data_IF_076634478846
#
_entry.id   IF_076634478846
#
_cell.length_a   1.000
_cell.length_b   1.000
_cell.length_c   1.000
_cell.angle_alpha   90.00
_cell.angle_beta   90.00
_cell.angle_gamma   90.00
#
_symmetry.space_group_name_H-M   'P 1'
#
loop_
_entity.id
_entity.type
_entity.pdbx_description
1 polymer ?
#
# COMPACT_ATOMS: atom_id res chain seq x y z
N UNK A 1 87.49 -16.26 25.74
CA UNK A 1 86.99 -14.96 25.61
C UNK A 1 86.11 -14.75 24.33
N UNK A 2 84.69 -15.22 24.24
CA UNK A 2 83.88 -14.18 22.92
C UNK A 2 82.79 -15.76 22.89
N UNK A 3 81.46 -15.46 24.37
CA UNK A 3 80.64 -15.75 23.70
C UNK A 3 79.78 -15.01 22.69
N UNK A 4 78.89 -16.08 21.81
CA UNK A 4 78.17 -15.33 20.35
C UNK A 4 76.38 -15.20 21.19
N UNK A 5 75.83 -14.50 21.08
CA UNK A 5 74.61 -14.24 21.41
C UNK A 5 73.16 -15.37 20.18
N UNK A 6 72.79 -16.23 20.77
CA UNK A 6 71.53 -16.66 19.93
C UNK A 6 70.12 -15.86 20.54
N UNK A 7 69.76 -14.96 20.09
CA UNK A 7 68.40 -14.44 20.29
C UNK A 7 67.29 -15.39 19.44
N UNK A 8 67.05 -15.81 20.29
CA UNK A 8 65.35 -16.52 19.42
C UNK A 8 64.55 -15.56 19.40
N UNK A 9 64.11 -15.11 17.94
CA UNK A 9 62.44 -14.55 17.26
C UNK A 9 61.63 -15.30 17.34
N UNK A 10 60.83 -15.15 18.19
CA UNK A 10 59.33 -15.91 18.53
C UNK A 10 58.25 -14.74 16.92
N UNK A 11 58.46 -15.04 15.62
CA UNK A 11 57.44 -14.64 15.06
C UNK A 11 56.40 -15.50 15.04
N UNK A 12 55.30 -14.77 15.84
CA UNK A 12 54.12 -15.54 15.79
C UNK A 12 53.51 -15.15 14.51
N UNK A 13 53.17 -16.17 13.64
CA UNK A 13 52.77 -15.96 12.23
C UNK A 13 51.34 -16.12 12.67
N UNK A 14 50.95 -14.89 12.32
CA UNK A 14 49.41 -14.21 12.24
C UNK A 14 49.08 -14.78 11.06
N UNK A 15 48.33 -15.75 10.92
CA UNK A 15 47.60 -16.45 9.61
C UNK A 15 46.70 -15.16 8.55
N UNK A 16 46.62 -14.40 7.90
CA UNK A 16 46.46 -13.62 7.02
C UNK A 16 45.96 -14.39 6.11
N UNK A 17 44.94 -14.99 6.18
CA UNK A 17 44.05 -15.85 5.37
C UNK A 17 42.60 -14.37 5.14
N UNK A 18 42.94 -14.16 3.58
CA UNK A 18 41.61 -13.47 3.25
C UNK A 18 40.11 -13.57 3.58
N UNK A 19 39.50 -13.09 4.66
CA UNK A 19 37.98 -13.28 5.70
C UNK A 19 37.26 -13.43 4.04
N UNK A 20 37.02 -14.82 4.21
CA UNK A 20 36.15 -15.19 3.02
C UNK A 20 34.37 -14.62 2.43
N UNK A 21 34.17 -14.22 1.69
CA UNK A 21 33.06 -13.71 1.29
C UNK A 21 31.57 -13.72 2.71
N UNK A 22 31.60 -15.21 2.54
CA UNK A 22 30.67 -15.40 3.80
C UNK A 22 30.34 -15.24 5.31
N UNK A 23 31.98 -14.77 5.61
CA UNK A 23 32.00 -14.04 6.93
C UNK A 23 32.13 -12.66 6.61
N UNK A 24 32.35 -12.37 5.60
CA UNK A 24 31.92 -10.83 5.74
C UNK A 24 30.50 -10.68 6.16
N UNK A 25 29.78 -11.23 4.38
CA UNK A 25 28.45 -11.33 4.87
C UNK A 25 27.64 -11.50 6.29
N UNK A 26 28.52 -12.35 7.19
CA UNK A 26 27.83 -12.86 8.47
C UNK A 26 28.40 -11.41 9.32
N UNK A 27 29.68 -10.77 9.24
CA UNK A 27 30.08 -9.83 9.72
C UNK A 27 28.75 -8.40 9.32
N UNK A 28 28.80 -8.57 8.28
CA UNK A 28 27.68 -7.13 7.88
C UNK A 28 26.51 -7.28 8.01
N UNK A 29 26.00 -8.95 8.80
CA UNK A 29 24.61 -9.15 9.50
C UNK A 29 24.76 -8.77 10.96
N UNK A 30 25.71 -9.33 11.42
CA UNK A 30 26.19 -8.59 12.86
C UNK A 30 26.26 -7.08 13.13
N UNK A 31 26.48 -6.58 12.54
CA UNK A 31 26.71 -5.02 12.34
C UNK A 31 25.49 -4.23 12.53
N UNK A 32 24.21 -5.41 12.19
CA UNK A 32 23.07 -4.48 12.09
C UNK A 32 22.53 -3.70 13.77
N UNK A 33 23.47 -5.29 14.85
CA UNK A 33 22.63 -5.38 16.15
C UNK A 33 23.59 -4.17 16.62
N UNK A 34 24.74 -3.47 16.21
CA UNK A 34 24.89 -1.97 16.95
C UNK A 34 23.65 -1.23 16.44
N UNK A 35 22.75 -1.10 15.74
CA UNK A 35 22.30 0.15 15.42
C UNK A 35 21.37 0.35 16.45
N UNK A 36 20.89 1.46 16.86
CA UNK A 36 20.02 1.97 17.81
C UNK A 36 19.46 3.34 17.99
N UNK A 37 18.40 3.23 18.45
CA UNK A 37 17.71 4.55 18.61
C UNK A 37 18.75 5.82 18.91
N UNK A 38 18.75 6.73 18.09
CA UNK A 38 19.40 7.90 18.24
C UNK A 38 18.20 9.26 17.68
N UNK A 39 18.85 10.01 18.29
CA UNK A 39 17.95 11.52 18.31
C UNK A 39 19.52 12.33 17.36
N UNK A 40 20.51 12.06 17.37
CA UNK A 40 21.47 12.46 16.85
C UNK A 40 21.66 12.44 15.35
N UNK A 41 21.42 13.30 14.57
CA UNK A 41 21.30 13.22 12.70
C UNK A 41 22.86 12.55 12.66
N UNK A 42 23.83 12.69 13.03
CA UNK A 42 25.16 12.26 12.13
C UNK A 42 25.05 11.16 12.55
N UNK A 43 24.87 10.49 13.79
CA UNK A 43 24.63 8.84 14.26
C UNK A 43 23.84 8.61 13.46
N UNK A 44 22.40 8.79 12.69
CA UNK A 44 21.59 8.08 11.83
C UNK A 44 22.09 7.96 10.65
N UNK A 45 22.91 9.13 10.06
CA UNK A 45 23.01 9.18 9.16
C UNK A 45 24.44 8.10 9.01
N UNK A 46 25.29 7.67 9.54
CA UNK A 46 26.16 6.94 10.31
C UNK A 46 25.23 5.01 10.17
N UNK A 47 24.56 5.49 11.18
CA UNK A 47 23.72 3.77 10.89
C UNK A 47 23.05 3.13 9.49
N UNK A 48 22.57 4.44 8.40
CA UNK A 48 21.89 4.71 7.18
C UNK A 48 22.90 3.56 6.39
N UNK A 49 24.54 4.71 6.71
CA UNK A 49 25.37 4.42 5.63
C UNK A 49 26.38 3.02 5.59
N UNK A 50 26.22 2.78 7.15
CA UNK A 50 26.24 1.31 7.42
C UNK A 50 25.11 0.10 7.17
N UNK A 51 23.73 0.37 6.86
CA UNK A 51 22.82 -0.37 6.24
C UNK A 51 23.03 -0.59 4.65
N UNK A 52 23.36 1.07 4.14
CA UNK A 52 23.36 0.89 2.73
C UNK A 52 25.24 -0.35 2.07
N UNK A 53 26.13 -0.23 2.90
CA UNK A 53 27.45 -0.61 2.72
C UNK A 53 26.88 -2.04 2.88
N UNK A 54 25.83 -2.78 3.80
CA UNK A 54 26.11 -4.22 4.07
C UNK A 54 25.13 -4.83 2.92
N UNK A 55 23.56 -3.67 2.75
CA UNK A 55 23.01 -4.43 1.68
C UNK A 55 23.85 -3.81 0.15
N UNK A 56 25.07 -3.49 -0.23
CA UNK A 56 25.42 -3.40 -1.13
C UNK A 56 26.21 -4.94 -1.14
N UNK A 57 27.22 -5.27 -0.37
CA UNK A 57 27.64 -6.11 0.44
C UNK A 57 26.88 -7.65 -0.12
N UNK A 58 25.27 -7.69 0.14
CA UNK A 58 24.57 -8.63 -0.16
C UNK A 58 24.53 -8.98 -1.50
N UNK A 59 24.30 -7.85 -2.25
CA UNK A 59 24.29 -7.51 -3.51
C UNK A 59 25.32 -7.96 -4.27
N UNK A 60 26.38 -8.16 -3.69
CA UNK A 60 27.65 -8.51 -4.92
C UNK A 60 27.32 -10.02 -5.29
N UNK A 61 26.71 -10.92 -3.98
CA UNK A 61 27.30 -12.29 -4.48
C UNK A 61 25.68 -13.38 -4.03
N UNK A 62 24.54 -12.61 -4.71
CA UNK A 62 23.23 -12.79 -3.93
C UNK A 62 22.98 -14.81 -3.81
N UNK A 63 23.88 -15.54 -4.71
CA UNK A 63 23.54 -16.91 -4.50
C UNK A 63 24.24 -17.23 -3.03
N UNK A 64 25.50 -16.60 -2.54
CA UNK A 64 26.04 -16.79 -1.57
C UNK A 64 25.13 -16.03 -0.56
N UNK A 65 24.84 -15.08 -0.48
CA UNK A 65 24.13 -14.17 0.73
C UNK A 65 22.88 -14.71 1.09
N UNK A 66 21.85 -14.74 -0.05
CA UNK A 66 20.22 -14.94 0.31
C UNK A 66 20.49 -16.09 1.21
N UNK A 67 21.24 -17.36 0.66
CA UNK A 67 21.39 -18.59 2.01
C UNK A 67 21.38 -18.21 3.42
N UNK A 68 22.64 -17.71 3.70
CA UNK A 68 23.06 -16.90 4.94
C UNK A 68 22.12 -16.25 5.54
N UNK A 69 20.95 -14.91 4.80
CA UNK A 69 20.53 -13.87 5.25
C UNK A 69 19.04 -14.95 5.86
N UNK A 70 19.06 -15.92 5.15
CA UNK A 70 17.62 -17.06 5.69
C UNK A 70 18.04 -17.53 6.69
N UNK A 71 19.25 -18.17 6.85
CA UNK A 71 19.54 -19.03 7.96
C UNK A 71 19.88 -17.74 9.23
N UNK A 72 20.13 -17.12 8.92
CA UNK A 72 20.55 -15.77 10.44
C UNK A 72 18.83 -15.55 10.65
N UNK A 73 18.06 -15.04 9.80
CA UNK A 73 16.36 -14.64 9.74
C UNK A 73 16.21 -15.97 10.64
N UNK A 74 16.08 -16.76 10.28
CA UNK A 74 15.55 -18.24 10.97
C UNK A 74 15.85 -18.71 12.68
N UNK A 75 17.34 -18.04 12.58
CA UNK A 75 17.90 -18.50 13.55
C UNK A 75 17.99 -17.04 15.10
N UNK A 76 17.52 -15.81 14.59
CA UNK A 76 16.91 -14.71 14.69
C UNK A 76 15.63 -14.61 15.63
N UNK A 77 14.68 -15.51 14.54
CA UNK A 77 13.63 -16.12 14.92
C UNK A 77 12.96 -17.20 16.16
N UNK A 78 14.08 -17.86 16.37
CA UNK A 78 14.16 -19.13 16.97
C UNK A 78 15.08 -18.36 18.51
N UNK A 79 15.26 -17.24 18.86
CA UNK A 79 16.31 -16.39 19.83
C UNK A 79 14.92 -15.40 20.91
N UNK A 80 15.54 -16.40 22.15
CA UNK A 80 14.65 -15.74 23.26
C UNK A 80 14.55 -14.02 23.11
N UNK A 81 15.50 -13.28 22.62
CA UNK A 81 14.96 -12.10 22.66
C UNK A 81 16.09 -11.27 21.18
N UNK A 82 14.62 -11.73 20.33
CA UNK A 82 15.29 -11.04 18.54
C UNK A 82 14.95 -9.73 18.58
N UNK A 83 16.39 -10.01 17.99
CA UNK A 83 16.76 -8.00 17.39
C UNK A 83 16.10 -7.76 16.45
N UNK A 84 15.34 -6.08 16.87
CA UNK A 84 13.96 -6.15 16.41
C UNK A 84 14.70 -5.31 14.86
N UNK A 85 15.89 -4.85 14.86
CA UNK A 85 16.57 -4.22 13.37
C UNK A 85 16.95 -5.50 12.37
N UNK A 86 17.19 -6.43 13.33
CA UNK A 86 17.71 -7.27 12.23
C UNK A 86 16.65 -8.16 11.53
N UNK A 87 15.18 -8.19 12.39
CA UNK A 87 14.19 -8.84 11.98
C UNK A 87 13.51 -8.19 10.79
N UNK A 88 13.72 -6.72 10.67
CA UNK A 88 13.48 -5.56 10.12
C UNK A 88 13.83 -5.61 8.95
N UNK A 89 15.01 -5.88 8.73
CA UNK A 89 15.99 -4.95 7.64
C UNK A 89 16.54 -6.58 7.13
N UNK A 90 16.73 -7.54 7.41
CA UNK A 90 16.74 -9.14 6.74
C UNK A 90 15.52 -9.48 5.95
N UNK A 91 14.88 -9.00 7.07
CA UNK A 91 12.90 -9.36 6.12
C UNK A 91 12.98 -8.68 5.04
N UNK A 92 12.71 -7.17 4.84
CA UNK A 92 13.01 -5.93 3.91
C UNK A 92 13.99 -6.27 2.50
N UNK A 93 15.68 -6.98 3.11
CA UNK A 93 16.24 -7.50 1.87
C UNK A 93 15.67 -8.70 1.21
N UNK A 94 15.18 -9.58 2.12
CA UNK A 94 14.55 -11.00 1.10
C UNK A 94 13.57 -10.47 0.51
N UNK A 95 12.44 -9.48 0.74
CA UNK A 95 11.70 -8.87 0.18
C UNK A 95 11.73 -8.19 -1.04
N UNK A 96 13.12 -7.58 -1.28
CA UNK A 96 13.28 -7.16 -2.22
C UNK A 96 14.05 -7.76 -3.66
N UNK A 97 14.59 -9.18 -3.10
CA UNK A 97 15.23 -10.02 -3.53
C UNK A 97 14.47 -11.22 -4.63
N UNK A 98 13.10 -10.90 -5.06
CA UNK A 98 12.10 -11.60 -5.25
C UNK A 98 12.08 -12.89 -4.59
N UNK A 99 11.35 -13.01 -3.64
CA UNK A 99 11.38 -13.69 -2.69
C UNK A 99 10.42 -14.81 -3.17
N UNK A 100 10.38 -16.92 -3.38
CA UNK A 100 10.13 -17.63 -3.34
C UNK A 100 8.72 -17.85 -2.07
N UNK A 101 7.60 -18.48 -2.10
CA UNK A 101 6.97 -19.06 -1.06
C UNK A 101 7.74 -19.08 0.64
N UNK A 102 8.68 -19.57 0.61
CA UNK A 102 9.18 -19.86 1.60
C UNK A 102 9.67 -19.09 2.29
N UNK A 103 10.14 -18.33 1.47
CA UNK A 103 10.86 -16.69 1.87
C UNK A 103 9.66 -15.78 2.22
N UNK A 104 8.76 -16.29 1.49
CA UNK A 104 7.14 -14.86 2.12
C UNK A 104 7.00 -15.06 3.63
N UNK A 105 6.73 -17.03 3.13
CA UNK A 105 6.21 -17.24 4.94
C UNK A 105 7.13 -17.10 5.70
N UNK A 106 8.89 -16.66 5.44
CA UNK A 106 9.59 -16.78 6.41
C UNK A 106 9.54 -14.72 6.91
N UNK A 107 8.99 -14.00 5.93
CA UNK A 107 9.42 -12.66 6.15
C UNK A 107 7.72 -12.56 7.02
N UNK A 108 6.64 -13.21 6.92
CA UNK A 108 5.91 -13.13 7.52
C UNK A 108 5.49 -12.96 8.99
N UNK A 109 6.51 -14.25 8.99
CA UNK A 109 6.87 -14.72 10.66
C UNK A 109 7.56 -13.86 11.44
N UNK A 110 8.16 -13.22 10.89
CA UNK A 110 9.52 -12.46 11.01
C UNK A 110 8.63 -10.89 11.61
N UNK A 111 7.77 -10.81 9.84
CA UNK A 111 6.63 -9.07 10.78
C UNK A 111 5.87 -9.59 11.75
N UNK A 112 5.55 -10.26 11.71
CA UNK A 112 5.09 -11.24 13.47
C UNK A 112 5.48 -10.73 14.74
N UNK A 113 6.48 -11.47 14.07
CA UNK A 113 7.54 -11.32 15.65
C UNK A 113 8.34 -9.49 15.95
N UNK A 114 7.81 -8.95 15.08
CA UNK A 114 8.82 -7.76 15.07
C UNK A 114 6.98 -6.96 16.00
N UNK A 115 8.23 -5.86 17.48
CA UNK A 115 7.21 -5.20 17.92
C UNK A 115 7.43 -4.04 17.24
N UNK A 116 6.02 -3.60 16.89
CA UNK A 116 5.75 -2.43 16.20
C UNK A 116 5.88 -1.03 16.94
N UNK A 117 5.91 -1.27 18.52
CA UNK A 117 6.01 -0.29 19.50
C UNK A 117 7.05 -0.20 19.66
N UNK A 118 7.95 -0.78 19.59
CA UNK A 118 9.35 -0.58 20.34
C UNK A 118 10.15 0.57 19.75
N UNK A 119 11.08 1.43 20.48
CA UNK A 119 11.70 3.06 19.53
C UNK A 119 12.24 2.57 18.48
N UNK A 120 13.33 1.77 18.54
CA UNK A 120 13.97 1.47 16.65
C UNK A 120 13.27 1.31 15.34
N UNK A 121 11.90 0.68 15.81
CA UNK A 121 10.60 0.45 14.70
C UNK A 121 9.87 1.52 14.78
N UNK A 122 10.01 2.15 15.26
CA UNK A 122 9.24 3.51 15.02
C UNK A 122 10.02 4.51 14.39
N UNK A 123 11.37 4.69 15.27
CA UNK A 123 12.40 5.22 13.83
C UNK A 123 12.56 4.69 12.84
N UNK A 124 12.17 3.59 12.23
CA UNK A 124 12.59 2.94 10.98
C UNK A 124 11.45 2.59 10.79
N UNK A 125 10.31 3.51 11.22
CA UNK A 125 8.74 3.25 10.49
C UNK A 125 8.88 3.28 8.92
N UNK A 126 9.48 4.19 8.17
CA UNK A 126 9.34 3.46 6.61
C UNK A 126 9.11 2.20 5.86
N UNK A 127 10.69 1.91 6.46
CA UNK A 127 11.14 0.30 6.23
C UNK A 127 10.52 -0.49 6.55
N UNK A 128 9.24 -0.06 7.80
CA UNK A 128 8.77 -0.99 8.20
C UNK A 128 7.14 -1.40 7.59
N UNK A 129 6.46 -0.10 7.63
CA UNK A 129 5.30 0.71 7.02
C UNK A 129 5.61 -0.62 4.79
N UNK A 130 7.14 -0.57 4.09
CA UNK A 130 7.43 -0.96 3.34
C UNK A 130 7.63 -2.31 3.01
N UNK A 131 7.53 -2.97 4.04
CA UNK A 131 7.70 -4.69 4.87
C UNK A 131 6.23 -4.94 4.11
N UNK A 132 5.39 -4.35 5.62
CA UNK A 132 3.70 -4.19 5.90
C UNK A 132 2.89 -4.50 4.41
N UNK A 133 2.98 -3.51 3.58
CA UNK A 133 2.83 -2.84 1.82
C UNK A 133 3.10 -4.35 1.01
N UNK A 134 4.42 -4.84 1.47
CA UNK A 134 4.80 -5.82 0.58
C UNK A 134 3.84 -7.20 0.80
N UNK A 135 3.85 -7.28 1.99
CA UNK A 135 2.92 -8.31 2.37
C UNK A 135 1.39 -8.36 2.29
N UNK A 136 1.22 -7.10 2.34
CA UNK A 136 -0.18 -6.71 2.37
C UNK A 136 -0.39 -6.73 0.27
N UNK A 137 0.41 -6.40 -0.66
CA UNK A 137 0.33 -6.88 -2.26
C UNK A 137 0.15 -8.16 -2.42
N UNK A 138 0.81 -9.07 -1.64
CA UNK A 138 0.61 -10.49 -1.81
C UNK A 138 -0.34 -11.50 -0.61
N UNK A 139 -1.44 -10.47 -0.28
CA UNK A 139 -2.67 -11.01 0.09
C UNK A 139 -2.50 -12.21 1.09
N UNK A 140 -1.32 -12.38 1.77
CA UNK A 140 -0.74 -13.01 2.76
C UNK A 140 -2.69 -13.30 3.89
N UNK A 141 -2.96 -14.47 3.90
CA UNK A 141 -4.17 -14.80 5.01
C UNK A 141 -4.07 -14.41 6.17
N UNK A 142 -5.48 -13.52 6.49
CA UNK A 142 -5.30 -13.21 7.63
C UNK A 142 -4.68 -11.76 7.96
N UNK A 143 -3.55 -11.66 6.93
CA UNK A 143 -2.96 -10.18 7.26
C UNK A 143 -3.66 -8.74 7.82
N UNK A 144 -4.88 -8.93 6.77
CA UNK A 144 -5.71 -7.62 7.52
C UNK A 144 -5.87 -7.62 9.18
N UNK A 145 -5.72 -8.57 9.59
CA UNK A 145 -5.87 -8.19 11.30
C UNK A 145 -4.75 -7.42 11.97
N UNK A 146 -3.36 -7.97 11.05
CA UNK A 146 -1.95 -7.26 11.41
C UNK A 146 -2.57 -5.61 11.10
N UNK A 147 -3.08 -5.46 9.87
CA UNK A 147 -2.70 -4.12 9.49
C UNK A 147 -3.88 -3.31 10.31
N UNK A 148 -5.09 -4.38 10.99
CA UNK A 148 -6.12 -3.27 11.79
C UNK A 148 -5.29 -3.06 12.86
N UNK A 149 -4.74 -4.38 13.66
CA UNK A 149 -3.41 -4.07 14.94
C UNK A 149 -2.56 -2.45 14.61
N UNK A 150 -1.97 -2.81 13.68
CA UNK A 150 -0.25 -1.73 13.68
C UNK A 150 -0.93 -0.92 13.15
N UNK A 151 -1.79 -0.70 12.21
CA UNK A 151 -1.88 0.49 11.46
C UNK A 151 -3.32 1.43 11.79
N UNK A 152 -4.38 0.49 12.23
CA UNK A 152 -5.42 0.90 11.79
C UNK A 152 -6.04 1.66 13.28
N UNK A 153 -5.69 0.80 14.03
CA UNK A 153 -5.84 1.08 15.31
C UNK A 153 -4.93 1.55 16.42
N UNK A 154 -3.91 1.41 15.79
CA UNK A 154 -2.72 2.09 16.43
C UNK A 154 -2.23 3.59 15.40
N UNK A 155 -1.46 5.09 16.09
CA UNK A 155 -1.19 5.81 15.21
C UNK A 155 0.08 5.65 14.91
N UNK A 156 0.38 5.24 13.55
CA UNK A 156 2.37 5.25 13.33
C UNK A 156 2.95 6.53 12.94
N UNK A 157 3.59 6.71 13.50
CA UNK A 157 4.25 7.92 12.96
C UNK A 157 4.60 8.25 11.81
N UNK A 158 4.38 9.15 10.91
CA UNK A 158 4.44 9.72 9.43
C UNK A 158 5.98 9.99 9.49
N UNK A 159 6.18 9.54 8.01
CA UNK A 159 7.63 9.87 7.68
C UNK A 159 7.73 10.27 6.19
N UNK A 160 8.69 11.14 5.76
CA UNK A 160 9.06 12.30 4.53
C UNK A 160 9.50 11.05 3.56
N UNK A 161 9.14 11.28 2.19
CA UNK A 161 9.66 10.74 1.07
C UNK A 161 10.75 12.02 0.56
N UNK A 162 11.77 12.18 0.40
CA UNK A 162 12.80 13.03 -0.17
C UNK A 162 12.56 13.40 -1.84
N UNK A 163 12.64 12.22 -2.31
CA UNK A 163 12.27 12.15 -3.86
C UNK A 163 11.15 12.34 -4.38
N UNK A 164 10.05 12.06 -3.76
CA UNK A 164 8.57 12.64 -3.65
C UNK A 164 8.17 14.08 -3.27
N UNK A 165 8.91 14.56 -2.40
CA UNK A 165 8.41 15.74 -1.57
C UNK A 165 7.58 15.43 -0.95
N UNK A 166 6.79 14.04 -0.31
CA UNK A 166 5.62 13.42 -0.19
C UNK A 166 5.94 13.11 1.84
N UNK A 167 4.97 13.43 2.33
CA UNK A 167 4.80 13.26 3.97
C UNK A 167 3.22 11.84 3.60
N UNK A 168 4.01 10.82 4.35
CA UNK A 168 3.09 9.84 4.39
C UNK A 168 2.64 9.74 5.60
N UNK A 169 1.83 10.54 6.13
CA UNK A 169 0.51 10.11 7.48
C UNK A 169 0.52 9.01 7.60
N UNK A 170 -0.29 8.20 8.90
CA UNK A 170 -0.93 7.75 9.15
C UNK A 170 -1.92 7.05 8.61
N UNK A 171 -2.69 7.93 7.69
CA UNK A 171 -4.21 7.83 7.09
C UNK A 171 -3.58 7.44 5.74
N UNK A 172 -2.29 8.12 5.22
CA UNK A 172 -1.86 7.37 3.94
C UNK A 172 -1.21 5.86 4.25
N UNK A 173 -0.87 5.60 5.06
CA UNK A 173 -0.92 4.38 5.45
C UNK A 173 -1.38 3.22 5.31
N UNK A 174 -2.23 3.61 5.97
CA UNK A 174 -3.98 2.57 6.03
C UNK A 174 -4.60 2.17 4.80
N UNK A 175 -4.19 4.21 3.90
CA UNK A 175 -5.46 3.61 2.63
C UNK A 175 -3.95 2.45 1.71
N UNK A 176 -3.02 2.58 1.61
CA UNK A 176 -1.98 2.45 1.23
C UNK A 176 -1.91 0.77 1.16
N UNK A 177 -2.37 0.07 2.44
CA UNK A 177 -2.52 -1.06 2.87
C UNK A 177 -3.60 -1.41 2.25
N UNK A 178 -4.69 -1.31 2.74
CA UNK A 178 -5.95 -2.18 2.64
C UNK A 178 -6.32 -2.06 1.07
N UNK A 179 -5.81 -0.98 0.44
CA UNK A 179 -5.70 -0.65 -1.09
C UNK A 179 -5.22 -1.70 -2.10
N UNK A 180 -3.84 -1.95 -1.52
CA UNK A 180 -2.87 -3.14 -1.99
C UNK A 180 -3.93 -4.29 -2.22
N UNK A 181 -4.17 -4.69 -0.45
CA UNK A 181 -4.95 -5.96 -0.52
C UNK A 181 -6.15 -6.74 -1.27
N UNK A 182 -6.58 -5.34 -1.53
CA UNK A 182 -7.89 -5.62 -2.96
C UNK A 182 -8.92 -5.98 -2.15
N UNK A 183 -9.48 -6.87 -2.87
CA UNK A 183 -10.92 -7.11 -2.92
C UNK A 183 -11.63 -7.92 -1.29
N UNK A 184 -10.84 -8.03 -0.49
CA UNK A 184 -11.31 -8.47 0.79
C UNK A 184 -11.36 -7.54 2.03
N UNK A 185 -10.56 -6.14 1.52
CA UNK A 185 -10.35 -4.91 2.15
C UNK A 185 -11.75 -4.44 2.41
N UNK A 186 -12.92 -4.30 1.79
CA UNK A 186 -13.91 -3.72 1.51
C UNK A 186 -14.99 -4.45 2.10
N UNK A 187 -15.12 -5.53 2.17
CA UNK A 187 -15.70 -6.67 2.95
C UNK A 187 -15.57 -6.51 4.80
N UNK A 188 -14.43 -6.76 5.02
CA UNK A 188 -13.47 -6.59 6.12
C UNK A 188 -13.86 -5.17 6.67
N UNK A 189 -13.75 -4.38 6.55
CA UNK A 189 -13.80 -2.64 6.86
C UNK A 189 -15.30 -2.69 6.77
N UNK A 190 -16.09 -3.55 5.81
CA UNK A 190 -17.62 -2.75 5.77
C UNK A 190 -17.94 -3.51 7.80
N UNK A 191 -17.24 -4.46 7.60
CA UNK A 191 -17.67 -5.46 8.99
C UNK A 191 -17.24 -5.49 10.00
N UNK A 192 -16.23 -4.46 10.45
CA UNK A 192 -15.82 -3.44 11.29
C UNK A 192 -16.95 -2.09 11.58
N UNK A 193 -16.99 -1.15 10.40
CA UNK A 193 -17.53 -0.58 10.47
C UNK A 193 -19.23 -0.18 11.16
N UNK A 194 -19.40 -1.40 10.94
CA UNK A 194 -21.51 -2.21 11.44
C UNK A 194 -20.77 -1.81 12.68
N UNK A 195 -20.13 -2.30 13.55
CA UNK A 195 -20.02 -2.91 15.01
C UNK A 195 -19.13 -1.52 16.20
N UNK A 196 -18.60 -0.63 14.79
CA UNK A 196 -17.58 0.48 15.56
C UNK A 196 -18.07 1.77 16.05
N UNK A 197 -17.75 2.08 17.10
CA UNK A 197 -18.48 3.42 18.29
C UNK A 197 -17.47 4.19 17.97
N UNK A 198 -16.13 4.11 18.15
CA UNK A 198 -15.19 5.52 18.11
C UNK A 198 -15.34 6.50 16.59
N UNK A 199 -16.04 7.92 16.96
CA UNK A 199 -15.80 8.12 15.83
C UNK A 199 -14.58 8.06 14.77
N UNK A 200 -13.30 8.61 15.68
CA UNK A 200 -12.05 8.78 14.85
C UNK A 200 -11.93 7.38 14.29
N UNK A 201 -11.90 6.50 13.92
CA UNK A 201 -12.20 4.61 13.70
C UNK A 201 -12.89 4.84 12.51
N UNK A 202 -14.40 5.31 13.04
CA UNK A 202 -15.40 5.34 11.75
C UNK A 202 -14.75 6.35 10.91
N UNK A 203 -14.16 7.73 11.23
CA UNK A 203 -13.85 8.38 10.17
C UNK A 203 -12.49 7.73 9.10
N UNK A 204 -11.66 7.10 9.72
CA UNK A 204 -10.86 6.41 9.39
C UNK A 204 -11.23 5.48 8.54
N UNK A 205 -11.99 4.58 9.03
CA UNK A 205 -12.61 3.47 7.80
C UNK A 205 -13.37 4.32 6.62
N UNK A 206 -14.08 4.88 6.94
CA UNK A 206 -14.77 5.75 5.95
C UNK A 206 -13.73 6.52 4.77
N UNK A 207 -13.05 6.98 5.61
CA UNK A 207 -11.79 7.63 4.16
C UNK A 207 -11.14 6.51 3.66
N UNK A 208 -10.52 5.67 4.32
CA UNK A 208 -10.33 3.94 3.42
C UNK A 208 -11.37 3.77 2.26
N UNK A 209 -12.84 3.73 2.55
CA UNK A 209 -13.67 2.33 2.04
C UNK A 209 -13.56 4.10 0.93
N UNK A 210 -13.91 5.32 0.92
CA UNK A 210 -13.82 6.28 -0.30
C UNK A 210 -12.68 5.94 -1.22
N UNK A 211 -11.64 5.64 -1.15
CA UNK A 211 -10.47 4.83 -2.53
C UNK A 211 -11.01 3.14 -3.15
N UNK A 212 -11.65 2.44 -2.28
CA UNK A 212 -11.22 1.18 -2.30
C UNK A 212 -12.70 0.82 -2.81
N UNK A 213 -13.81 1.66 -2.93
CA UNK A 213 -15.43 0.97 -2.60
C UNK A 213 -15.48 0.40 -3.88
N UNK A 214 -16.09 -0.43 -3.63
CA UNK A 214 -16.99 -0.56 -5.43
C UNK A 214 -18.39 -0.76 -5.49
N UNK A 215 -19.51 -1.01 -6.22
CA UNK A 215 -20.88 -0.91 -5.91
C UNK A 215 -21.26 -2.02 -5.24
N UNK A 216 -20.73 -2.93 -4.80
CA UNK A 216 -21.16 -4.23 -3.42
C UNK A 216 -21.11 -3.71 -2.41
N UNK A 217 -20.41 -2.48 -1.71
CA UNK A 217 -20.66 -1.61 -0.91
C UNK A 217 -21.90 -0.66 -0.96
N UNK A 218 -22.76 -0.84 -1.78
CA UNK A 218 -23.44 0.54 -1.50
C UNK A 218 -24.47 0.72 -0.63
N UNK A 219 -24.66 -0.82 -0.55
CA UNK A 219 -26.19 -1.31 0.65
C UNK A 219 -26.24 -1.06 2.07
N UNK A 220 -25.01 -1.50 2.12
CA UNK A 220 -24.06 -1.29 3.52
C UNK A 220 -23.73 0.27 4.06
N UNK A 221 -23.54 0.97 3.14
CA UNK A 221 -23.45 2.27 2.78
C UNK A 221 -24.59 3.20 3.41
N UNK A 222 -25.43 2.75 2.38
CA UNK A 222 -26.66 3.27 2.49
C UNK A 222 -27.25 3.09 3.60
N UNK A 223 -27.29 1.98 4.51
CA UNK A 223 -27.86 1.66 5.50
C UNK A 223 -27.47 2.64 6.89
N UNK A 224 -26.13 2.50 6.72
CA UNK A 224 -24.85 3.40 7.72
C UNK A 224 -25.74 4.76 8.16
N UNK A 225 -25.79 5.18 6.84
CA UNK A 225 -26.20 6.87 6.09
C UNK A 225 -27.43 7.25 7.05
N UNK A 226 -28.55 6.16 7.22
CA UNK A 226 -29.43 6.55 7.68
C UNK A 226 -29.48 7.40 9.21
N UNK A 227 -28.35 6.45 10.08
CA UNK A 227 -28.23 6.64 11.16
C UNK A 227 -26.87 7.77 11.76
N UNK A 228 -26.05 7.68 10.66
CA UNK A 228 -25.03 8.34 11.11
C UNK A 228 -25.34 9.82 11.36
N UNK A 229 -24.59 10.12 12.90
CA UNK A 229 -25.00 11.90 13.47
C UNK A 229 -23.72 12.44 13.15
N UNK A 230 -22.07 11.88 13.35
CA UNK A 230 -21.24 12.21 12.79
C UNK A 230 -20.92 13.01 11.36
N UNK A 231 -20.58 14.73 11.37
CA UNK A 231 -20.58 15.31 9.87
C UNK A 231 -20.00 14.61 9.20
N UNK A 232 -18.39 14.25 9.58
CA UNK A 232 -17.37 13.99 8.41
C UNK A 232 -17.65 12.22 8.01
N UNK A 233 -17.93 11.75 9.10
CA UNK A 233 -17.96 10.36 8.55
C UNK A 233 -19.58 10.11 7.45
N UNK A 234 -20.43 11.40 7.84
CA UNK A 234 -21.55 11.38 6.83
C UNK A 234 -21.77 11.60 5.66
N UNK A 235 -20.25 12.75 5.36
CA UNK A 235 -19.61 13.32 4.15
C UNK A 235 -18.59 11.95 3.60
N UNK A 236 -17.74 11.18 4.39
CA UNK A 236 -17.05 10.42 3.29
C UNK A 236 -18.22 8.77 2.50
N UNK A 237 -18.99 8.90 4.04
CA UNK A 237 -20.33 7.86 3.34
C UNK A 237 -20.87 8.65 1.96
N UNK A 238 -21.21 9.87 1.77
CA UNK A 238 -21.95 10.24 1.08
C UNK A 238 -20.99 10.25 -0.66
N UNK A 239 -19.91 10.46 -0.21
CA UNK A 239 -18.85 10.11 -1.34
C UNK A 239 -18.24 8.96 -1.46
N UNK A 240 -18.75 8.07 -0.77
CA UNK A 240 -18.61 6.71 -1.33
C UNK A 240 -19.67 6.83 -2.33
N UNK A 241 -21.13 7.09 -1.73
CA UNK A 241 -22.33 6.29 -2.70
C UNK A 241 -22.15 7.25 -4.04
N UNK A 242 -21.46 8.32 -4.23
CA UNK A 242 -21.48 9.59 -5.59
C UNK A 242 -20.42 8.98 -5.87
N UNK A 243 -19.85 8.71 -5.72
CA UNK A 243 -18.46 8.69 -6.31
C UNK A 243 -17.55 6.85 -6.76
N UNK A 244 -18.22 6.43 -5.89
CA UNK A 244 -17.60 4.82 -6.55
C UNK A 244 -18.47 3.76 -6.79
N UNK A 245 -19.55 4.14 -6.86
CA UNK A 245 -20.77 2.55 -6.91
C UNK A 245 -22.16 3.36 -7.78
N UNK A 246 -21.58 3.92 -8.55
CA UNK A 246 -22.22 4.28 -9.85
C UNK A 246 -23.84 4.85 -9.51
N UNK A 247 -24.76 3.68 -10.51
CA UNK A 247 -26.00 4.32 -10.49
C UNK A 247 -27.38 3.89 -9.32
N UNK A 248 -26.66 2.46 -8.53
CA UNK A 248 -27.23 2.27 -7.25
C UNK A 248 -27.05 3.09 -6.04
N UNK A 249 -25.54 4.10 -6.26
CA UNK A 249 -25.64 4.68 -5.02
C UNK A 249 -26.36 6.07 -4.79
N UNK A 250 -26.42 6.83 -6.21
CA UNK A 250 -27.47 7.83 -7.21
C UNK A 250 -28.88 7.37 -6.49
N UNK A 251 -29.53 6.20 -7.07
CA UNK A 251 -30.50 5.93 -6.44
C UNK A 251 -30.90 5.41 -5.44
N UNK A 252 -29.66 5.00 -4.11
CA UNK A 252 -29.73 4.97 -2.90
C UNK A 252 -29.85 6.62 -2.24
N UNK A 253 -29.11 7.04 -2.85
CA UNK A 253 -29.01 8.57 -1.91
C UNK A 253 -30.19 8.82 -2.24
N UNK A 254 -30.53 9.00 -3.26
CA UNK A 254 -32.11 10.18 -3.44
C UNK A 254 -33.40 9.53 -2.63
N UNK A 255 -33.31 8.09 -2.29
CA UNK A 255 -34.28 7.34 -1.13
C UNK A 255 -33.68 7.65 0.17
N UNK A 256 -32.37 8.29 0.21
CA UNK A 256 -32.30 8.02 1.77
C UNK A 256 -32.63 9.11 2.73
N UNK A 257 -33.59 9.14 3.70
CA UNK A 257 -33.76 9.73 4.93
C UNK A 257 -33.47 9.34 6.60
N UNK A 258 -32.08 10.03 5.85
CA UNK A 258 -31.27 10.54 7.64
C UNK A 258 -32.49 10.86 8.67
N UNK A 259 -32.26 10.34 9.80
CA UNK A 259 -32.54 10.66 11.22
C UNK A 259 -31.33 11.49 11.84
N UNK A 260 -32.21 12.42 12.45
CA UNK A 260 -31.32 13.28 13.37
C UNK A 260 -30.06 14.17 13.05
N UNK A 261 -29.92 14.77 11.96
CA UNK A 261 -28.82 15.40 11.13
C UNK A 261 -28.48 16.80 12.08
N UNK A 262 -27.42 16.85 12.17
CA UNK A 262 -27.15 18.44 12.77
C UNK A 262 -27.41 19.34 11.68
N UNK A 263 -27.38 20.27 12.04
CA UNK A 263 -27.85 21.85 10.85
C UNK A 263 -26.66 21.27 9.81
N UNK A 264 -25.11 21.62 10.42
CA UNK A 264 -24.27 21.28 8.87
C UNK A 264 -24.83 20.41 8.79
N UNK A 265 -24.55 19.43 8.87
CA UNK A 265 -25.05 18.11 8.16
C UNK A 265 -26.24 18.07 7.16
N UNK A 266 -27.34 18.84 7.51
CA UNK A 266 -28.58 18.96 7.20
C UNK A 266 -28.39 19.80 5.53
N UNK A 267 -27.65 20.79 5.81
CA UNK A 267 -27.61 21.92 4.77
C UNK A 267 -26.55 20.95 3.69
N UNK A 268 -25.12 20.32 4.11
CA UNK A 268 -24.71 19.60 3.23
C UNK A 268 -25.65 18.44 2.41
N UNK A 269 -26.29 17.79 3.18
CA UNK A 269 -27.60 16.64 2.60
C UNK A 269 -27.91 17.20 1.55
N UNK A 270 -29.11 17.83 1.72
CA UNK A 270 -29.60 19.19 1.01
C UNK A 270 -29.23 19.76 -0.42
N UNK A 271 -28.03 20.38 -0.48
CA UNK A 271 -27.22 20.34 -0.87
C UNK A 271 -26.86 19.68 -2.36
N UNK A 272 -26.11 18.24 -1.75
CA UNK A 272 -26.09 16.76 -2.78
C UNK A 272 -27.28 16.62 -3.33
N UNK A 273 -28.20 16.63 -2.70
CA UNK A 273 -29.41 15.82 -3.68
C UNK A 273 -29.39 16.80 -5.15
N UNK A 274 -29.40 18.08 -5.38
CA UNK A 274 -29.46 18.80 -6.45
C UNK A 274 -27.85 18.40 -7.67
N UNK A 275 -27.12 18.37 -6.99
CA UNK A 275 -25.41 17.37 -7.97
C UNK A 275 -25.93 16.29 -8.04
N UNK A 276 -27.00 15.42 -7.32
CA UNK A 276 -27.44 13.61 -7.47
C UNK A 276 -28.06 13.54 -8.55
N UNK A 277 -28.81 14.56 -8.89
CA UNK A 277 -30.19 14.11 -9.73
C UNK A 277 -29.53 14.44 -11.34
N UNK A 278 -28.64 14.73 -11.28
CA UNK A 278 -27.72 15.35 -12.30
C UNK A 278 -26.89 14.14 -13.22
N UNK A 279 -26.41 13.88 -12.28
CA UNK A 279 -25.44 12.45 -12.71
C UNK A 279 -26.24 11.41 -13.54
N UNK A 280 -25.03 11.57 -14.55
CA UNK A 280 -25.53 10.62 -15.61
C UNK A 280 -24.39 9.76 -16.66
N UNK A 281 -24.39 9.32 -17.50
CA UNK A 281 -23.21 8.87 -18.44
C UNK A 281 -22.78 10.23 -18.67
N UNK A 282 -23.47 10.63 -19.72
CA UNK A 282 -23.32 12.35 -20.32
C UNK A 282 -22.26 13.25 -19.64
N UNK A 283 -22.85 12.98 -18.32
CA UNK A 283 -22.85 13.79 -17.12
C UNK A 283 -21.24 13.68 -16.30
N UNK A 284 -20.64 12.40 -16.54
CA UNK A 284 -19.28 11.80 -16.29
C UNK A 284 -18.29 11.79 -17.24
N UNK A 285 -18.58 11.80 -18.51
CA UNK A 285 -18.18 12.22 -19.86
C UNK A 285 -17.71 13.41 -19.97
N UNK A 286 -18.81 14.45 -19.83
CA UNK A 286 -18.60 15.90 -20.11
C UNK A 286 -17.85 16.16 -19.09
N UNK A 287 -17.23 15.96 -17.96
CA UNK A 287 -16.48 16.24 -16.83
C UNK A 287 -15.16 15.35 -17.11
N UNK A 288 -14.67 14.26 -17.61
CA UNK A 288 -13.66 13.90 -18.08
C UNK A 288 -13.16 15.08 -19.50
N UNK A 289 -14.03 15.16 -20.29
CA UNK A 289 -13.43 16.23 -21.57
C UNK A 289 -13.04 17.60 -20.80
N UNK A 290 -13.89 17.85 -19.95
CA UNK A 290 -13.72 19.35 -19.44
C UNK A 290 -12.03 19.18 -18.13
N UNK A 291 -12.03 18.00 -17.78
CA UNK A 291 -10.73 17.99 -17.27
C UNK A 291 -9.58 17.56 -17.77
N UNK A 292 -9.73 16.82 -18.55
CA UNK A 292 -8.22 15.84 -19.56
C UNK A 292 -8.39 16.29 -21.04
N UNK A 293 -9.81 17.06 -21.53
CA UNK A 293 -9.22 17.04 -22.92
C UNK A 293 -10.48 16.26 -23.63
N UNK A 294 -10.13 16.17 -25.08
CA UNK A 294 -10.54 15.04 -25.90
C UNK A 294 -9.03 13.84 -25.76
N UNK A 295 -9.27 13.03 -26.22
CA UNK A 295 -8.30 12.18 -26.84
C UNK A 295 -8.08 11.99 -27.90
N UNK A 296 -6.94 12.06 -28.32
CA UNK A 296 -6.36 11.72 -29.75
C UNK A 296 -5.63 9.92 -30.78
N UNK A 297 -5.95 9.38 -29.20
CA UNK A 297 -5.81 8.16 -29.49
C UNK A 297 -6.74 7.20 -30.06
N UNK A 298 -6.15 6.53 -31.40
CA UNK A 298 -7.13 5.12 -32.10
C UNK A 298 -6.80 4.07 -31.58
N UNK A 299 -7.04 3.44 -30.03
CA UNK A 299 -6.39 2.06 -29.95
C UNK A 299 -7.80 1.16 -30.74
N UNK A 300 -7.34 0.18 -30.76
CA UNK A 300 -8.38 -1.09 -31.10
C UNK A 300 -8.22 -1.62 -29.92
N UNK A 301 -9.46 -2.64 -29.83
CA UNK A 301 -9.78 -3.23 -28.59
C UNK A 301 -8.49 -4.09 -27.53
N UNK A 302 -7.55 -5.00 -28.76
CA UNK A 302 -6.66 -5.82 -28.59
C UNK A 302 -5.15 -4.52 -28.40
N UNK A 303 -5.36 -3.75 -28.76
CA UNK A 303 -4.14 -2.34 -28.34
C UNK A 303 -4.27 -2.14 -27.26
N UNK A 304 -5.59 -1.55 -26.88
CA UNK A 304 -6.15 -0.88 -25.15
C UNK A 304 -5.98 -2.07 -24.27
N UNK A 305 -6.35 -3.42 -24.68
CA UNK A 305 -6.22 -4.11 -23.75
C UNK A 305 -4.72 -4.16 -23.43
N UNK A 306 -3.91 -4.71 -24.50
CA UNK A 306 -2.02 -4.57 -23.82
C UNK A 306 -1.51 -2.88 -23.48
N UNK A 307 -2.41 -2.23 -23.64
CA UNK A 307 -1.26 -1.11 -22.65
C UNK A 307 -2.20 -0.95 -21.39
N UNK A 308 -3.56 -1.80 -21.28
CA UNK A 308 -4.29 -1.50 -19.57
C UNK A 308 -3.04 -3.20 -18.53
N UNK A 309 -3.09 -4.04 -19.62
CA UNK A 309 -1.64 -5.14 -18.80
C UNK A 309 -0.51 -4.36 -18.32
N UNK A 310 0.13 -3.50 -19.74
CA UNK A 310 1.10 -2.38 -19.25
C UNK A 310 1.08 -1.83 -17.84
N UNK A 311 -0.33 -0.98 -17.79
CA UNK A 311 -0.46 0.16 -16.83
C UNK A 311 -0.38 -0.55 -15.73
N UNK A 312 -1.19 -1.70 -15.10
CA UNK A 312 -0.69 -2.92 -14.54
C UNK A 312 0.29 -3.57 -13.99
N UNK A 313 1.60 -3.73 -14.91
CA UNK A 313 2.66 -4.13 -14.65
C UNK A 313 3.55 -3.08 -14.01
N UNK A 314 3.12 -1.86 -14.95
CA UNK A 314 3.77 -0.89 -14.02
C UNK A 314 3.41 -0.06 -13.15
N UNK A 315 2.38 -0.78 -12.16
CA UNK A 315 2.07 -0.15 -10.85
C UNK A 315 1.02 1.12 -10.88
N UNK A 316 -0.08 0.82 -12.08
CA UNK A 316 -0.84 1.70 -12.35
C UNK A 316 -0.64 2.57 -13.24
N UNK A 317 0.44 3.03 -13.22
CA UNK A 317 0.70 3.75 -14.07
C UNK A 317 1.06 3.88 -15.51
N UNK A 318 0.43 4.88 -16.23
CA UNK A 318 0.07 5.12 -17.53
C UNK A 318 0.33 6.14 -18.45
N UNK A 319 1.28 6.60 -19.36
CA UNK A 319 1.61 7.98 -19.99
C UNK A 319 0.65 7.67 -21.14
N UNK A 320 0.30 6.83 -21.92
CA UNK A 320 -0.48 6.05 -23.37
C UNK A 320 -1.99 6.54 -22.91
N UNK A 321 -2.39 6.07 -22.29
CA UNK A 321 -3.86 6.07 -21.97
C UNK A 321 -4.59 7.38 -21.68
N UNK A 322 -5.82 7.75 -22.51
CA UNK A 322 -6.21 9.02 -22.11
C UNK A 322 -7.39 8.61 -21.28
N UNK A 323 -7.78 9.07 -20.12
CA UNK A 323 -9.38 8.48 -19.86
C UNK A 323 -10.08 8.35 -20.20
N UNK A 324 -10.23 8.86 -21.54
CA UNK A 324 -11.86 8.70 -22.37
C UNK A 324 -11.38 7.58 -23.61
N UNK A 325 -10.41 6.94 -23.48
CA UNK A 325 -10.03 5.89 -24.56
C UNK A 325 -10.93 4.44 -23.82
N UNK A 326 -11.24 4.86 -22.47
CA UNK A 326 -11.73 2.92 -21.77
C UNK A 326 -13.60 3.68 -22.04
N UNK A 327 -13.88 4.46 -22.87
CA UNK A 327 -15.29 4.69 -23.38
C UNK A 327 -15.55 4.21 -24.86
N UNK A 328 -14.90 4.53 -25.89
CA UNK A 328 -15.07 4.25 -26.81
C UNK A 328 -14.23 2.94 -27.81
N UNK A 329 -14.70 2.09 -27.03
CA UNK A 329 -14.28 1.11 -27.26
C UNK A 329 -15.43 -0.38 -27.20
N UNK A 330 -15.31 -1.58 -28.17
CA UNK A 330 -16.02 -2.44 -27.83
C UNK A 330 -16.56 -3.52 -27.03
N UNK A 331 -14.88 -4.11 -25.79
CA UNK A 331 -14.47 -4.37 -24.88
C UNK A 331 -15.71 -4.46 -23.99
N UNK A 332 -15.86 -5.75 -23.33
CA UNK A 332 -16.89 -5.91 -22.40
C UNK A 332 -16.66 -4.84 -21.28
N UNK A 333 -17.71 -4.79 -20.72
CA UNK A 333 -17.69 -3.54 -19.69
C UNK A 333 -17.27 -4.32 -18.31
N UNK A 334 -17.20 -5.52 -18.04
CA UNK A 334 -16.85 -6.08 -16.79
C UNK A 334 -15.54 -6.58 -17.10
N UNK A 335 -15.37 -7.05 -18.50
CA UNK A 335 -13.54 -7.22 -18.49
C UNK A 335 -12.90 -6.08 -18.43
N UNK A 336 -12.96 -4.48 -18.92
CA UNK A 336 -12.78 -3.57 -18.32
C UNK A 336 -12.64 -2.77 -16.77
N UNK A 337 -13.79 -3.27 -15.77
CA UNK A 337 -14.09 -2.50 -14.94
C UNK A 337 -12.98 -3.98 -13.91
N UNK A 338 -13.25 -5.07 -13.97
CA UNK A 338 -11.67 -5.51 -13.51
C UNK A 338 -10.76 -5.28 -13.89
N UNK A 339 -10.04 -5.11 -14.66
CA UNK A 339 -8.62 -4.65 -15.16
C UNK A 339 -8.51 -3.20 -14.62
N UNK A 340 -9.38 -2.33 -14.29
CA UNK A 340 -9.45 -1.03 -13.91
C UNK A 340 -9.44 -1.03 -12.35
N UNK A 341 -10.33 -1.99 -11.50
CA UNK A 341 -9.68 -2.31 -9.76
C UNK A 341 -8.39 -2.90 -9.93
N UNK A 342 -7.55 -3.86 -10.83
CA UNK A 342 -6.73 -4.28 -10.71
C UNK A 342 -5.52 -3.34 -10.46
N UNK A 343 -6.04 -2.52 -11.71
CA UNK A 343 -4.89 -1.12 -12.22
C UNK A 343 -4.86 -0.43 -10.83
N UNK A 344 -5.94 0.27 -10.06
CA UNK A 344 -6.01 1.01 -8.91
C UNK A 344 -5.37 0.63 -8.07
N UNK A 345 -6.11 -1.07 -7.83
CA UNK A 345 -5.22 -1.45 -6.60
C UNK A 345 -3.37 -1.39 -6.79
N UNK A 346 -3.12 -2.15 -7.81
CA UNK A 346 -1.64 -1.73 -8.15
C UNK A 346 -0.61 -0.15 -7.92
N UNK A 347 -1.64 1.11 -8.53
CA UNK A 347 -1.58 2.12 -8.21
C UNK A 347 -1.05 2.41 -6.28
N UNK A 348 -1.86 1.44 -5.31
CA UNK A 348 -1.81 1.87 -3.85
C UNK A 348 -0.25 1.36 -3.41
N UNK A 349 0.73 0.81 -4.76
CA UNK A 349 2.05 0.50 -4.68
C UNK A 349 3.08 1.96 -4.39
N UNK A 350 2.67 2.61 -4.94
CA UNK A 350 2.95 4.23 -5.59
C UNK A 350 2.72 4.97 -4.05
N UNK A 351 3.82 5.17 -3.35
CA UNK A 351 3.40 5.84 -1.87
C UNK A 351 4.32 7.34 -2.26
N UNK A 352 3.25 7.99 -3.58
CA UNK A 352 3.82 9.60 -4.13
C UNK A 352 2.46 9.88 -4.78
N UNK A 353 3.16 11.15 -4.51
CA UNK A 353 1.13 12.19 -5.08
C UNK A 353 0.71 11.71 -6.13
N UNK A 354 1.36 11.36 -7.33
CA UNK A 354 0.94 10.25 -9.24
C UNK A 354 0.34 9.37 -8.33
N UNK A 355 0.80 8.20 -7.18
CA UNK A 355 -0.45 7.23 -7.40
C UNK A 355 -1.38 7.47 -6.92
N UNK A 356 -1.59 8.52 -6.03
CA UNK A 356 -3.00 9.32 -5.40
C UNK A 356 -3.59 9.74 -6.74
N UNK A 357 -3.10 10.46 -7.58
CA UNK A 357 -3.99 11.34 -8.36
C UNK A 357 -4.41 10.25 -9.74
N UNK A 358 -3.49 8.85 -9.53
CA UNK A 358 -4.25 7.78 -10.87
C UNK A 358 -5.28 7.43 -9.70
N UNK A 359 -5.08 6.79 -8.40
CA UNK A 359 -6.45 6.36 -7.93
C UNK A 359 -7.74 6.98 -8.01
N UNK A 360 -7.76 8.07 -7.89
CA UNK A 360 -8.86 8.89 -7.92
C UNK A 360 -8.87 9.07 -10.00
N UNK A 361 -8.37 8.76 -10.97
CA UNK A 361 -8.83 8.96 -12.34
C UNK A 361 -9.49 7.73 -12.04
N UNK A 362 -8.62 6.54 -11.87
CA UNK A 362 -9.29 5.07 -11.70
C UNK A 362 -10.76 5.22 -11.60
N UNK A 363 -10.67 5.60 -9.83
CA UNK A 363 -12.51 5.51 -9.53
C UNK A 363 -13.11 6.23 -10.38
N UNK A 364 -12.93 7.64 -11.08
CA UNK A 364 -13.72 8.66 -12.03
C UNK A 364 -14.07 7.69 -13.09
N UNK A 365 -13.33 6.87 -13.50
CA UNK A 365 -13.37 5.58 -14.80
C UNK A 365 -14.12 4.88 -14.74
N UNK A 366 -13.99 4.34 -13.52
CA UNK A 366 -14.84 3.25 -12.86
C UNK A 366 -16.25 3.33 -12.74
N UNK A 367 -16.50 4.59 -12.16
CA UNK A 367 -17.92 5.49 -12.01
C UNK A 367 -18.47 5.81 -12.78
N UNK A 368 -17.47 6.14 -14.53
CA UNK A 368 -18.63 6.39 -15.38
C UNK A 368 -18.94 5.18 -16.43
N UNK A 369 -17.88 4.17 -16.28
CA UNK A 369 -18.40 2.34 -16.81
C UNK A 369 -19.51 1.90 -15.93
N UNK A 370 -19.65 2.47 -14.70
CA UNK A 370 -20.84 1.91 -14.01
C UNK A 370 -22.31 2.03 -14.43
N UNK A 371 -22.16 3.98 -15.13
CA UNK A 371 -23.43 4.36 -15.44
C UNK A 371 -23.64 3.78 -17.49
N UNK A 372 -22.15 3.52 -17.55
CA UNK A 372 -22.33 2.76 -19.43
C UNK A 372 -23.54 1.85 -19.22
N UNK A 373 -24.47 2.32 -19.96
CA UNK A 373 -25.46 1.04 -20.04
C UNK A 373 -25.17 -0.28 -20.96
N UNK A 374 -24.80 -1.48 -20.56
CA UNK A 374 -24.63 -2.26 -21.83
C UNK A 374 -25.62 -2.76 -22.89
N UNK A 375 -24.74 -1.94 -23.46
CA UNK A 375 -25.29 -2.34 -25.27
C UNK A 375 -26.06 -3.79 -25.22
N UNK A 376 -27.09 -4.54 -25.38
CA UNK A 376 -27.97 -5.77 -25.54
C UNK A 376 -27.15 -6.14 -26.52
N UNK A 377 -26.52 -6.85 -26.39
CA UNK A 377 -26.19 -8.09 -27.49
C UNK A 377 -27.27 -8.77 -28.45
N UNK A 378 -27.18 -8.20 -29.89
CA UNK A 378 -28.31 -8.40 -30.40
C UNK A 378 -27.44 -9.99 -30.60
N UNK A 379 -28.64 -10.42 -30.22
CA UNK A 379 -28.77 -12.27 -30.49
C UNK A 379 -28.32 -12.35 -31.86
N UNK A 380 -27.96 -12.90 -32.40
CA UNK A 380 -27.63 -13.76 -34.10
C UNK A 380 -29.01 -14.00 -34.63
#
# INVERSE_FOLDING_TARGET
MKNWFISLIFLTSTSLFPESYEEDVIHSIESIRTIRTSEDKTEIENFNSLMDSNWKKFSEKKSTSLPIIRTKLKNELSSKSPNQMILLDLSWYLALSNPEKEEIDLIEKAYETIDFQSPIIIQNTQQYFRLALFLSEKKIPNFLYSIDKRFLQNETKSFFIPQHVTMVDAHAQRTHLYGVYGDQSVPHLLKMLKTETDAKLRQSITSILRRICTPDCANDIYTMLETENDHLTFVNETYILLDNVGPIGKELYLKLKPKSLSKETENYFFSEQNYVKNQSYDFFIGKLKKKYGESSNDFSDSKLMTEIEKMIQNKGESHTIHPLDFFSNSIDKQILINKLIEARRKCFLRINHHGMQDIDINNFILNTLYYKEQIPNESN
#
